data_IF_476360974112
#
_entry.id   IF_476360974112
#
_cell.length_a   1.000
_cell.length_b   1.000
_cell.length_c   1.000
_cell.angle_alpha   90.00
_cell.angle_beta   90.00
_cell.angle_gamma   90.00
#
_symmetry.space_group_name_H-M   'P 1'
#
loop_
_entity.id
_entity.type
_entity.pdbx_description
1 polymer ?
#
# COMPACT_ATOMS: atom_id res chain seq x y z
N UNK A 1 15.55 9.88 4.96
CA UNK A 1 15.04 9.77 3.75
C UNK A 1 13.52 8.83 3.28
N UNK A 2 13.62 8.16 3.62
CA UNK A 2 12.40 6.90 3.92
C UNK A 2 11.15 6.98 4.33
N UNK A 3 11.33 7.81 5.60
CA UNK A 3 10.41 8.03 6.52
C UNK A 3 9.66 9.68 6.01
N UNK A 4 10.37 10.21 5.24
CA UNK A 4 9.69 11.10 4.57
C UNK A 4 8.91 10.42 2.97
N UNK A 5 9.58 9.66 2.59
CA UNK A 5 8.63 8.78 1.27
C UNK A 5 7.91 8.28 1.69
N UNK A 6 7.94 7.30 2.57
CA UNK A 6 6.88 6.61 3.42
C UNK A 6 5.51 7.96 3.83
N UNK A 7 6.03 8.96 4.48
CA UNK A 7 4.80 9.91 4.99
C UNK A 7 4.48 10.23 3.59
N UNK A 8 4.75 10.80 2.66
CA UNK A 8 4.53 11.55 1.24
C UNK A 8 3.51 10.49 0.60
N UNK A 9 4.14 9.36 0.02
CA UNK A 9 3.36 8.40 -0.70
C UNK A 9 2.21 7.81 -0.22
N UNK A 10 1.98 7.43 1.50
CA UNK A 10 1.13 7.49 1.94
C UNK A 10 -0.01 8.48 2.38
N UNK A 11 0.52 9.59 2.28
CA UNK A 11 -0.78 10.70 2.19
C UNK A 11 -1.24 11.06 0.57
N UNK A 12 -0.39 10.76 -0.53
CA UNK A 12 -1.11 10.22 -1.84
C UNK A 12 -2.00 9.14 -1.75
N UNK A 13 -2.47 8.26 -1.01
CA UNK A 13 -3.54 7.42 -0.59
C UNK A 13 -4.59 7.84 -0.53
N UNK A 14 -4.64 9.30 0.24
CA UNK A 14 -5.80 10.13 0.83
C UNK A 14 -6.43 10.79 -0.65
N UNK A 15 -5.64 11.17 -1.37
CA UNK A 15 -5.92 11.59 -2.49
C UNK A 15 -6.95 10.45 -3.57
N UNK A 16 -6.00 9.33 -3.58
CA UNK A 16 -6.64 8.11 -4.66
C UNK A 16 -7.77 7.49 -4.09
N UNK A 17 -8.05 7.32 -2.53
CA UNK A 17 -9.24 7.69 -2.10
C UNK A 17 -10.34 8.28 -2.17
N UNK A 18 -10.30 9.37 -2.54
CA UNK A 18 -10.87 10.56 -2.77
C UNK A 18 -11.42 10.68 -4.30
N UNK A 19 -10.32 10.48 -5.02
CA UNK A 19 -10.91 9.98 -6.03
C UNK A 19 -11.59 9.05 -6.44
N UNK A 20 -11.29 7.76 -5.70
CA UNK A 20 -11.97 6.27 -5.80
C UNK A 20 -13.52 6.67 -5.41
N UNK A 21 -14.05 7.77 -4.73
CA UNK A 21 -14.95 8.36 -4.18
C UNK A 21 -15.79 8.78 -5.46
N UNK A 22 -14.81 9.93 -5.88
CA UNK A 22 -15.25 10.33 -6.87
C UNK A 22 -15.99 9.81 -7.97
N UNK A 23 -15.22 9.17 -8.63
CA UNK A 23 -15.48 8.38 -9.75
C UNK A 23 -17.23 7.17 -9.08
N UNK A 24 -16.87 6.95 -7.94
CA UNK A 24 -18.43 6.13 -7.49
C UNK A 24 -19.35 6.85 -7.75
N UNK A 25 -19.03 8.12 -7.68
CA UNK A 25 -20.16 9.02 -7.00
C UNK A 25 -20.69 10.00 -8.67
N UNK A 26 -19.93 9.93 -9.25
CA UNK A 26 -20.24 10.34 -10.83
C UNK A 26 -20.92 9.54 -11.57
N UNK A 27 -20.70 7.99 -11.21
CA UNK A 27 -21.09 7.23 -12.71
C UNK A 27 -21.23 5.84 -11.49
N UNK A 28 -22.30 6.22 -10.77
CA UNK A 28 -22.86 5.30 -9.62
C UNK A 28 -23.44 3.95 -10.61
N UNK A 29 -22.46 2.75 -10.53
CA UNK A 29 -22.70 1.45 -11.13
C UNK A 29 -23.60 0.69 -9.75
N UNK A 30 -24.32 -0.64 -10.23
CA UNK A 30 -24.82 -1.69 -9.46
C UNK A 30 -23.67 -2.85 -9.57
N UNK A 31 -23.72 -3.19 -7.89
CA UNK A 31 -22.37 -3.97 -8.00
C UNK A 31 -21.09 -3.53 -8.00
N UNK A 32 -20.82 -1.93 -8.31
CA UNK A 32 -19.45 -1.03 -8.08
C UNK A 32 -19.84 -0.09 -7.26
N UNK A 33 -20.74 0.57 -6.69
CA UNK A 33 -20.80 1.99 -5.91
C UNK A 33 -20.09 1.48 -4.43
N UNK A 34 -21.04 0.63 -3.79
CA UNK A 34 -20.65 0.35 -2.44
C UNK A 34 -18.93 -0.54 -2.36
N UNK A 35 -18.16 -0.94 -3.37
CA UNK A 35 -16.98 -1.92 -3.82
C UNK A 35 -16.01 -0.13 -3.37
N UNK A 36 -16.39 0.64 -4.57
CA UNK A 36 -15.38 2.17 -4.35
C UNK A 36 -15.92 2.89 -3.30
N UNK A 37 -16.86 2.79 -3.22
CA UNK A 37 -16.89 3.73 -1.61
C UNK A 37 -16.10 3.18 -0.70
N UNK A 38 -16.34 1.96 -0.37
CA UNK A 38 -15.55 1.18 0.79
C UNK A 38 -13.91 1.16 0.38
N UNK A 39 -13.37 0.81 -0.78
CA UNK A 39 -12.37 0.78 -1.25
C UNK A 39 -11.78 2.39 -1.41
N UNK A 40 -12.34 3.21 -1.47
CA UNK A 40 -11.94 4.37 -0.80
C UNK A 40 -11.74 5.26 0.12
N UNK A 41 -12.32 4.34 1.17
CA UNK A 41 -12.07 4.76 2.92
C UNK A 41 -11.26 3.81 3.13
N UNK A 42 -10.74 2.44 2.63
CA UNK A 42 -9.78 1.89 3.08
C UNK A 42 -8.48 2.65 2.73
N UNK A 43 -8.43 3.24 1.61
CA UNK A 43 -6.85 3.70 1.03
C UNK A 43 -6.51 5.35 2.08
N UNK A 44 -7.83 5.89 2.06
CA UNK A 44 -8.03 6.92 3.19
C UNK A 44 -7.38 6.00 4.83
N UNK A 45 -7.89 5.68 4.74
CA UNK A 45 -7.59 4.91 6.29
C UNK A 45 -6.16 4.44 6.41
N UNK A 46 -5.70 3.62 4.99
CA UNK A 46 -4.46 3.62 4.60
C UNK A 46 -2.99 4.42 4.73
N UNK A 47 -3.29 6.09 4.49
CA UNK A 47 -3.26 7.04 4.08
C UNK A 47 -3.39 7.43 5.81
N UNK A 48 -3.56 7.52 6.23
CA UNK A 48 -3.70 7.98 7.64
C UNK A 48 -3.08 6.60 8.66
N UNK A 49 -2.60 5.66 8.67
CA UNK A 49 -1.90 4.27 8.62
C UNK A 49 -0.13 4.77 8.54
N UNK A 50 -0.11 5.05 7.44
CA UNK A 50 1.14 5.31 6.41
C UNK A 50 2.30 6.67 6.99
N UNK A 51 1.10 7.98 7.37
CA UNK A 51 1.52 9.15 7.81
C UNK A 51 1.25 8.86 9.51
N UNK A 52 0.92 7.81 9.81
CA UNK A 52 1.07 7.78 11.35
C UNK A 52 2.53 7.33 11.29
N UNK A 53 2.45 5.96 10.87
CA UNK A 53 3.51 5.00 11.21
C UNK A 53 5.14 5.43 10.80
N UNK A 54 4.62 6.33 9.63
CA UNK A 54 6.33 6.86 9.51
C UNK A 54 6.57 7.94 10.54
N UNK A 55 5.85 8.48 11.32
CA UNK A 55 6.64 8.99 12.87
C UNK A 55 7.55 7.98 13.34
N UNK A 56 7.50 7.00 13.66
CA UNK A 56 7.98 6.03 14.56
C UNK A 56 7.88 4.32 13.51
N UNK A 57 8.60 4.85 13.09
CA UNK A 57 8.86 3.83 11.73
C UNK A 57 9.17 2.01 12.27
N UNK A 58 10.25 2.35 13.52
CA UNK A 58 10.61 1.19 14.59
C UNK A 58 10.01 0.22 14.83
N UNK A 59 9.05 0.76 15.35
CA UNK A 59 7.67 0.01 16.35
C UNK A 59 6.65 -0.07 15.27
N UNK A 60 6.40 0.23 14.33
CA UNK A 60 4.96 0.36 13.14
C UNK A 60 5.38 0.41 11.90
N UNK A 61 6.75 -0.85 11.69
CA UNK A 61 7.29 -1.27 10.33
C UNK A 61 6.17 -2.05 9.93
N UNK A 62 5.53 -3.29 10.75
CA UNK A 62 4.04 -3.91 10.15
C UNK A 62 3.59 -3.24 9.34
N UNK A 63 3.58 -1.96 9.80
CA UNK A 63 2.37 -1.45 9.45
C UNK A 63 2.51 -1.01 7.70
N UNK A 64 3.53 -0.64 7.17
CA UNK A 64 4.57 -0.31 6.31
C UNK A 64 4.70 -1.15 5.62
N UNK A 65 5.23 -2.14 6.20
CA UNK A 65 5.38 -3.57 5.47
C UNK A 65 4.06 -3.96 4.70
N UNK A 66 3.25 -4.33 5.36
CA UNK A 66 1.70 -4.58 5.43
C UNK A 66 1.08 -4.02 3.96
N UNK A 67 1.32 -2.77 4.15
CA UNK A 67 1.26 -1.46 2.81
C UNK A 67 1.92 -1.91 1.60
N UNK A 68 2.75 -2.05 1.83
CA UNK A 68 3.79 -2.49 0.92
C UNK A 68 3.08 -3.73 0.01
N UNK A 69 2.81 -4.72 1.00
CA UNK A 69 2.52 -5.79 0.15
C UNK A 69 0.84 -5.89 -0.60
N UNK A 70 -0.06 -4.60 0.01
CA UNK A 70 -1.12 -4.22 -0.94
C UNK A 70 -0.74 -3.56 -2.27
N UNK A 71 0.30 -2.94 -2.44
CA UNK A 71 0.83 -2.91 -3.51
C UNK A 71 1.41 -3.41 -4.34
N UNK A 72 1.60 -4.32 -3.73
CA UNK A 72 2.50 -5.89 -4.28
C UNK A 72 0.80 -6.34 -5.17
N UNK A 73 0.29 -6.68 -4.65
CA UNK A 73 -1.04 -7.07 -5.31
C UNK A 73 -1.70 -6.00 -5.91
N UNK A 74 -1.75 -5.09 -6.04
CA UNK A 74 -2.11 -3.81 -7.59
C UNK A 74 -1.42 -4.62 -8.74
N UNK A 75 -0.05 -4.28 -8.25
CA UNK A 75 0.81 -4.86 -9.21
C UNK A 75 0.74 -6.05 -9.95
N UNK A 76 0.54 -7.07 -9.28
CA UNK A 76 0.09 -8.51 -9.68
C UNK A 76 -1.63 -8.60 -10.60
N UNK A 77 -2.08 -7.60 -10.50
CA UNK A 77 -3.43 -7.71 -10.83
C UNK A 77 -3.29 -6.76 -11.75
N UNK A 78 -2.85 -5.54 -12.30
CA UNK A 78 -2.28 -5.35 -13.48
C UNK A 78 -1.81 -6.05 -14.58
N UNK A 79 -0.66 -6.78 -14.39
CA UNK A 79 0.34 -7.31 -14.78
C UNK A 79 -1.14 -9.02 -15.13
N UNK A 80 -1.85 -9.12 -14.16
CA UNK A 80 -2.71 -10.11 -14.91
C UNK A 80 -3.75 -9.67 -15.98
N UNK A 81 -4.60 -8.53 -15.81
CA UNK A 81 -5.67 -8.19 -16.43
C UNK A 81 -5.40 -7.58 -17.17
N UNK A 82 -4.39 -6.75 -17.79
CA UNK A 82 -4.22 -5.97 -18.99
C UNK A 82 -4.01 -7.31 -20.13
N UNK A 83 -3.04 -8.12 -20.15
CA UNK A 83 -2.66 -8.90 -21.14
C UNK A 83 -4.18 -10.25 -21.52
N UNK A 84 -4.84 -10.36 -20.14
CA UNK A 84 -6.12 -10.67 -20.65
C UNK A 84 -7.20 -10.28 -20.79
N UNK A 85 -6.74 -8.71 -21.52
CA UNK A 85 -8.17 -7.80 -21.70
C UNK A 85 -8.98 -7.68 -20.74
N UNK A 86 -8.92 -7.68 -20.06
CA UNK A 86 -10.07 -7.20 -18.42
C UNK A 86 -9.66 -5.57 -17.88
N UNK A 87 -8.13 -5.05 -18.66
CA UNK A 87 -8.54 -3.92 -18.16
C UNK A 87 -7.35 -2.83 -19.23
N UNK A 88 -7.22 -1.54 -18.90
CA UNK A 88 -6.45 -0.71 -19.64
C UNK A 88 -4.94 -0.55 -20.04
N UNK A 89 -4.08 -0.37 -21.18
CA UNK A 89 -2.94 -0.37 -21.13
C UNK A 89 -2.02 0.56 -20.52
N UNK A 90 -2.75 1.75 -20.14
CA UNK A 90 -2.31 2.87 -19.66
C UNK A 90 -1.91 2.44 -18.15
N UNK A 91 -2.81 1.66 -17.41
CA UNK A 91 -2.65 0.97 -15.75
C UNK A 91 -1.05 0.51 -16.09
N UNK A 92 -0.92 0.01 -16.88
CA UNK A 92 0.78 -0.28 -16.78
C UNK A 92 1.34 1.12 -15.89
N UNK A 93 1.12 2.11 -16.00
CA UNK A 93 1.99 3.12 -14.71
C UNK A 93 1.52 2.40 -13.57
N UNK A 94 0.60 2.49 -12.90
CA UNK A 94 0.41 1.98 -11.45
C UNK A 94 1.45 0.34 -11.35
N UNK A 95 1.59 0.18 -12.49
CA UNK A 95 3.10 -1.13 -12.10
C UNK A 95 4.42 -0.83 -11.33
N UNK A 96 4.73 0.59 -12.39
CA UNK A 96 5.78 1.17 -11.93
C UNK A 96 5.74 1.90 -10.91
N UNK A 97 4.75 2.56 -10.39
CA UNK A 97 4.99 3.33 -9.39
C UNK A 97 4.16 2.54 -7.81
N UNK A 98 3.30 1.14 -7.97
CA UNK A 98 2.82 0.84 -6.54
C UNK A 98 4.05 -0.41 -6.92
N UNK A 99 4.89 -0.57 -7.81
CA UNK A 99 6.20 -1.70 -7.50
C UNK A 99 7.39 -0.89 -6.89
N UNK A 100 7.29 0.11 -7.03
CA UNK A 100 8.73 1.03 -6.72
C UNK A 100 7.92 1.24 -4.97
N UNK A 101 6.85 1.94 -4.92
CA UNK A 101 6.83 2.12 -3.27
C UNK A 101 6.59 0.97 -2.69
N UNK A 102 6.35 -0.09 -3.01
CA UNK A 102 5.80 -1.66 -2.82
C UNK A 102 7.19 -2.02 -2.39
N UNK A 103 8.10 -2.48 -3.24
CA UNK A 103 9.45 -2.60 -3.19
C UNK A 103 10.05 -1.91 -1.79
N UNK A 104 10.20 -0.87 -2.09
CA UNK A 104 10.69 0.58 -1.07
C UNK A 104 10.60 0.21 0.25
N UNK A 105 9.10 -0.09 1.06
CA UNK A 105 8.67 -0.55 2.07
C UNK A 105 9.19 -1.75 2.45
N UNK A 106 9.22 -2.51 1.36
CA UNK A 106 9.23 -4.32 2.10
C UNK A 106 10.65 -4.38 2.66
N UNK A 107 11.49 -3.73 1.43
CA UNK A 107 13.07 -3.90 1.50
C UNK A 107 13.33 -3.01 2.79
N UNK A 108 12.64 -1.84 2.77
CA UNK A 108 12.59 -0.50 3.73
C UNK A 108 12.99 -0.71 5.46
N UNK A 109 11.89 -1.28 5.19
CA UNK A 109 11.21 -2.18 6.69
C UNK A 109 11.93 -3.16 6.91
N UNK A 110 12.23 -4.28 6.45
CA UNK A 110 13.55 -5.37 6.69
C UNK A 110 15.06 -4.77 7.19
N UNK A 111 15.09 -3.81 6.61
CA UNK A 111 16.24 -2.60 7.11
C UNK A 111 16.04 -1.75 8.36
N UNK A 112 15.14 -1.75 7.97
CA UNK A 112 14.85 -0.83 9.66
C UNK A 112 14.73 -1.44 10.60
N UNK A 113 14.33 -2.69 11.11
CA UNK A 113 13.94 -3.09 12.07
C UNK A 113 14.86 -4.21 12.11
N UNK A 114 15.89 -5.08 11.09
CA UNK A 114 16.17 -6.22 11.08
C UNK A 114 15.90 -7.26 11.03
N UNK A 115 14.08 -7.21 10.88
CA UNK A 115 13.18 -8.51 11.04
C UNK A 115 13.54 -9.32 9.38
N UNK A 116 13.29 -10.43 9.65
CA UNK A 116 13.07 -10.94 8.15
C UNK A 116 11.30 -10.65 7.51
N UNK A 117 11.33 -10.71 6.08
CA UNK A 117 9.90 -10.81 5.99
C UNK A 117 8.66 -11.47 6.55
N UNK A 118 9.06 -12.71 7.33
CA UNK A 118 8.43 -13.69 7.75
C UNK A 118 7.70 -12.88 9.20
N UNK A 119 9.23 -12.42 10.20
CA UNK A 119 8.92 -11.60 10.98
C UNK A 119 7.60 -10.41 11.21
N UNK A 120 7.79 -9.54 9.74
CA UNK A 120 6.78 -8.28 9.61
C UNK A 120 6.04 -8.88 8.86
N UNK A 121 5.60 -10.01 8.58
CA UNK A 121 4.23 -10.43 8.34
C UNK A 121 3.93 -10.75 9.56
N UNK A 122 4.01 -11.65 10.55
CA UNK A 122 3.70 -11.41 11.83
C UNK A 122 3.50 -10.60 12.54
N UNK A 123 3.75 -9.15 12.25
CA UNK A 123 3.67 -8.14 12.90
C UNK A 123 5.01 -7.59 14.13
N UNK A 124 6.10 -8.47 13.85
CA UNK A 124 7.21 -8.12 15.04
C UNK A 124 7.88 -7.16 15.00
N UNK A 125 8.26 -6.37 15.49
CA UNK A 125 9.80 -5.47 15.16
C UNK A 125 10.77 -5.36 16.00
N UNK A 126 10.97 -6.63 16.64
CA UNK A 126 12.40 -7.00 17.25
C UNK A 126 12.55 -8.48 16.17
N UNK A 127 13.82 -8.86 15.49
CA UNK A 127 14.38 -10.16 15.62
C UNK A 127 14.22 -11.28 16.18
N UNK A 128 14.06 -11.89 16.10
CA UNK A 128 13.60 -13.50 17.50
C UNK A 128 14.97 -13.50 18.03
N UNK A 129 16.58 -13.62 16.87
CA UNK A 129 17.62 -13.41 17.77
C UNK A 129 17.73 -12.53 18.48
N UNK A 130 17.54 -11.34 18.92
CA UNK A 130 17.48 -10.41 19.63
C UNK A 130 16.30 -10.38 21.23
N UNK A 131 15.96 -11.35 21.01
CA UNK A 131 14.70 -11.14 22.14
C UNK A 131 15.15 -12.36 23.05
N UNK A 132 16.36 -12.91 22.63
CA UNK A 132 16.58 -14.04 23.68
C UNK A 132 17.68 -13.44 25.01
#
# INVERSE_FOLDING_TARGET
MLQKFVYLTGALDFLIGVATWGGALSDPQPGHFVVYMTLGAFLMMAAACLMWASKDMEKRAPVIFWQGLVRLTAVCSVLYAVPAGLSQPWEYVLVVFDGAVGLTYLIGMARVTGCSPIELLQCKTTPTAQSA
#
